data_IF_029878437131
#
_entry.id   IF_029878437131
#
_cell.length_a   1.000
_cell.length_b   1.000
_cell.length_c   1.000
_cell.angle_alpha   90.00
_cell.angle_beta   90.00
_cell.angle_gamma   90.00
#
_symmetry.space_group_name_H-M   'P 1'
#
loop_
_entity.id
_entity.type
_entity.pdbx_description
1 polymer ?
#
# COMPACT_ATOMS: atom_id res chain seq x y z
N UNK A 1 -9.16 -4.21 18.23
CA UNK A 1 -7.59 -4.78 18.40
C UNK A 1 -8.25 -5.98 17.38
N UNK A 2 -7.06 -5.93 16.11
CA UNK A 2 -7.09 -6.87 15.20
C UNK A 2 -6.11 -7.35 15.50
N UNK A 3 -4.51 -7.11 16.29
CA UNK A 3 -3.72 -7.85 16.26
C UNK A 3 -3.58 -8.49 17.52
N UNK A 4 -3.15 -9.77 17.60
CA UNK A 4 -3.60 -10.76 18.58
C UNK A 4 -2.00 -10.57 19.66
N UNK A 5 -2.00 -11.53 20.49
CA UNK A 5 -0.69 -11.24 21.68
C UNK A 5 0.01 -11.87 20.78
N UNK A 6 1.63 -11.59 20.91
CA UNK A 6 2.61 -11.78 20.21
C UNK A 6 2.84 -11.39 18.36
N UNK A 7 1.98 -10.83 18.48
CA UNK A 7 1.37 -10.62 16.74
C UNK A 7 2.06 -9.12 16.74
N UNK A 8 2.65 -9.41 15.18
CA UNK A 8 3.05 -7.89 14.53
C UNK A 8 2.25 -7.23 13.69
N UNK A 9 2.01 -6.12 13.71
CA UNK A 9 1.21 -5.44 12.93
C UNK A 9 2.44 -4.72 11.97
N UNK A 10 2.30 -4.61 10.70
CA UNK A 10 3.08 -3.87 9.67
C UNK A 10 2.34 -3.03 8.98
N UNK A 11 3.15 -1.74 9.08
CA UNK A 11 2.05 -0.65 8.51
C UNK A 11 3.50 0.04 7.11
N UNK A 12 2.89 -0.37 5.86
CA UNK A 12 3.87 -0.25 4.62
C UNK A 12 3.26 1.36 3.75
N UNK A 13 2.17 1.86 4.88
CA UNK A 13 1.81 3.55 3.91
C UNK A 13 2.63 4.66 4.10
N UNK A 14 3.21 5.61 3.24
CA UNK A 14 3.20 6.66 3.56
C UNK A 14 2.70 7.81 3.86
N UNK A 15 2.28 8.36 4.75
CA UNK A 15 1.43 9.31 5.83
C UNK A 15 2.38 10.68 5.21
N UNK A 16 1.40 11.37 5.58
CA UNK A 16 2.09 12.50 5.73
C UNK A 16 3.02 12.69 6.72
N UNK A 17 4.31 14.07 6.36
CA UNK A 17 5.69 13.55 7.38
C UNK A 17 5.12 14.38 8.94
N UNK A 18 3.92 15.00 9.07
CA UNK A 18 3.23 15.49 10.33
C UNK A 18 2.15 14.39 10.61
N UNK A 19 2.13 13.21 10.16
CA UNK A 19 0.71 12.63 10.82
C UNK A 19 1.35 12.00 11.93
N UNK A 20 0.58 11.78 12.92
CA UNK A 20 1.15 10.82 14.29
C UNK A 20 0.53 9.82 14.12
N UNK A 21 0.72 8.60 14.93
CA UNK A 21 -0.05 7.63 14.96
C UNK A 21 0.28 6.81 17.01
N UNK A 22 -1.03 7.28 17.63
CA UNK A 22 -0.43 6.94 18.78
C UNK A 22 -1.52 5.85 19.13
N UNK A 23 -0.74 4.73 20.29
CA UNK A 23 -0.74 3.75 20.38
C UNK A 23 -0.97 3.38 21.80
N UNK A 24 -1.51 3.18 22.22
CA UNK A 24 -1.35 2.59 24.11
C UNK A 24 -0.09 1.59 24.16
N UNK A 25 0.65 2.36 25.68
CA UNK A 25 1.87 1.37 25.65
C UNK A 25 1.65 0.49 26.19
N UNK A 26 0.78 0.68 27.16
CA UNK A 26 0.49 -0.97 27.82
C UNK A 26 0.28 -1.56 27.32
N UNK A 27 -1.02 -1.80 25.78
CA UNK A 27 -1.25 -2.90 25.19
C UNK A 27 -0.04 -3.59 24.20
N UNK A 28 0.83 -2.24 24.06
CA UNK A 28 2.45 -3.32 23.03
C UNK A 28 2.95 -4.14 24.33
N UNK A 29 3.33 -3.75 25.79
CA UNK A 29 4.39 -4.54 26.99
C UNK A 29 3.24 -5.36 27.32
N UNK A 30 1.66 -5.19 27.46
CA UNK A 30 1.00 -6.41 28.21
C UNK A 30 0.61 -7.62 27.28
N UNK A 31 1.06 -7.25 26.02
CA UNK A 31 0.23 -8.01 25.05
C UNK A 31 2.13 -8.33 24.15
N UNK A 32 2.43 -8.16 24.32
CA UNK A 32 4.28 -8.79 23.67
C UNK A 32 3.85 -8.18 21.92
N UNK A 33 3.47 -7.12 21.89
CA UNK A 33 2.90 -7.14 20.41
C UNK A 33 4.31 -5.96 19.83
N UNK A 34 4.49 -6.22 18.39
CA UNK A 34 5.14 -5.74 17.79
C UNK A 34 4.74 -4.67 16.62
N UNK A 35 5.20 -3.89 16.67
CA UNK A 35 4.99 -2.51 15.46
C UNK A 35 6.40 -1.97 14.74
N UNK A 36 5.99 -2.48 13.13
CA UNK A 36 7.06 -2.80 12.43
C UNK A 36 7.17 -1.79 11.50
N UNK A 37 7.52 -1.16 10.37
CA UNK A 37 7.20 -0.90 9.41
C UNK A 37 7.92 -1.07 8.09
N UNK A 38 7.22 -0.80 6.85
CA UNK A 38 8.13 -1.61 5.73
C UNK A 38 7.65 -0.62 4.53
N UNK A 39 8.52 -0.11 4.04
CA UNK A 39 9.42 0.37 2.97
C UNK A 39 9.29 0.10 1.71
N UNK A 40 7.71 0.55 0.67
CA UNK A 40 7.84 -0.64 -0.53
C UNK A 40 7.91 -2.06 -0.35
N UNK A 41 6.97 -2.12 0.29
CA UNK A 41 6.94 -4.02 1.09
C UNK A 41 8.35 -4.42 1.74
N UNK A 42 9.65 -3.68 2.22
CA UNK A 42 11.10 -4.20 2.35
C UNK A 42 11.83 -4.87 0.80
N UNK A 43 11.39 -4.32 -0.14
CA UNK A 43 11.70 -5.16 -1.35
C UNK A 43 13.34 -4.93 -1.69
N UNK A 44 13.84 -5.49 -2.38
CA UNK A 44 15.35 -4.30 -3.37
C UNK A 44 14.90 -4.08 -4.83
N UNK A 45 14.34 -3.49 -5.16
CA UNK A 45 13.70 -3.07 -6.47
C UNK A 45 14.29 -3.85 -7.47
N UNK A 46 15.74 -3.30 -8.00
CA UNK A 46 16.13 -4.41 -8.68
C UNK A 46 16.71 -6.02 -8.58
N UNK A 47 16.19 -6.42 -7.72
CA UNK A 47 15.85 -7.94 -7.76
C UNK A 47 14.88 -8.47 -7.49
N UNK A 48 13.97 -7.57 -6.79
CA UNK A 48 12.32 -7.95 -7.03
C UNK A 48 11.62 -8.03 -8.08
N UNK A 49 11.72 -6.94 -8.72
CA UNK A 49 10.58 -6.26 -9.38
C UNK A 49 11.05 -6.97 -10.86
N UNK A 50 11.71 -7.94 -11.82
CA UNK A 50 11.65 -8.57 -12.43
C UNK A 50 10.98 -9.67 -12.02
N UNK A 51 10.92 -10.40 -10.73
CA UNK A 51 10.59 -11.30 -10.22
C UNK A 51 8.81 -11.38 -9.98
N UNK A 52 8.65 -9.98 -9.76
CA UNK A 52 7.27 -9.62 -9.68
C UNK A 52 5.94 -9.91 -11.68
N UNK A 53 7.22 -9.30 -12.11
CA UNK A 53 6.94 -9.69 -13.50
C UNK A 53 6.57 -10.82 -13.66
N UNK A 54 7.29 -11.46 -13.88
CA UNK A 54 7.46 -12.74 -14.16
C UNK A 54 6.28 -13.81 -13.47
N UNK A 55 5.94 -13.54 -12.01
CA UNK A 55 4.97 -14.06 -11.60
C UNK A 55 3.19 -13.61 -12.05
N UNK A 56 3.51 -12.04 -12.50
CA UNK A 56 2.44 -11.55 -13.35
C UNK A 56 2.21 -12.13 -14.28
N UNK A 57 3.28 -12.58 -15.23
CA UNK A 57 2.90 -13.54 -16.55
C UNK A 57 2.56 -14.86 -16.29
N UNK A 58 2.97 -15.45 -15.40
CA UNK A 58 2.56 -16.81 -15.01
C UNK A 58 1.22 -16.79 -14.60
N UNK A 59 0.44 -15.69 -14.03
CA UNK A 59 -0.84 -15.38 -13.38
C UNK A 59 -0.88 -15.67 -12.02
N UNK A 60 0.04 -15.64 -11.29
CA UNK A 60 0.38 -15.94 -9.77
C UNK A 60 0.09 -14.50 -9.16
N UNK A 61 0.55 -13.53 -10.00
CA UNK A 61 0.09 -11.64 -9.09
C UNK A 61 -0.31 -11.05 -10.04
N UNK A 62 -2.05 -10.92 -10.41
CA UNK A 62 -2.76 -10.78 -10.95
C UNK A 62 -2.84 -9.14 -10.61
N UNK A 63 -1.79 -7.99 -10.58
CA UNK A 63 -2.03 -6.69 -9.94
C UNK A 63 -2.68 -5.69 -11.36
N UNK A 64 -2.91 -6.55 -12.18
CA UNK A 64 -4.18 -5.63 -13.45
C UNK A 64 -4.95 -5.13 -12.92
N UNK A 65 -5.62 -6.00 -11.93
CA UNK A 65 -6.84 -5.96 -10.99
C UNK A 65 -6.85 -4.97 -10.11
N UNK A 66 -5.82 -4.42 -10.08
CA UNK A 66 -5.88 -2.48 -9.41
C UNK A 66 -5.72 -1.61 -9.96
N UNK A 67 -5.64 -1.86 -11.29
CA UNK A 67 -6.05 -0.93 -12.61
C UNK A 67 -7.22 -0.81 -12.20
N UNK A 68 -8.18 0.55 -12.07
CA UNK A 68 -9.33 1.01 -12.04
C UNK A 68 -9.41 1.54 -12.91
N UNK A 69 -9.58 2.51 -13.69
CA UNK A 69 -9.98 2.94 -15.19
C UNK A 69 -8.44 3.53 -16.45
N UNK A 70 -8.33 3.88 -17.08
CA UNK A 70 -7.46 4.32 -18.11
C UNK A 70 -8.40 5.83 -18.45
N UNK A 71 -8.24 7.13 -18.45
CA UNK A 71 -8.81 8.53 -18.52
C UNK A 71 -7.83 9.05 -19.48
N UNK A 72 -8.42 10.32 -19.81
CA UNK A 72 -7.57 11.45 -20.92
C UNK A 72 -6.67 12.23 -20.35
N UNK A 73 -5.86 13.09 -20.09
CA UNK A 73 -5.28 13.72 -19.80
C UNK A 73 -6.14 14.81 -19.54
N UNK A 74 -6.87 15.33 -19.89
CA UNK A 74 -7.45 16.38 -19.55
C UNK A 74 -8.66 16.06 -18.51
N UNK A 75 -8.88 14.97 -18.10
CA UNK A 75 -9.62 14.60 -16.89
C UNK A 75 -8.76 14.57 -15.77
N UNK A 76 -7.41 14.76 -15.66
CA UNK A 76 -6.42 14.47 -14.40
C UNK A 76 -6.80 14.96 -13.11
N UNK A 77 -7.50 16.39 -13.34
CA UNK A 77 -8.06 16.58 -12.19
C UNK A 77 -8.88 15.98 -11.17
N UNK A 78 -9.94 15.84 -12.15
CA UNK A 78 -11.19 15.15 -11.64
C UNK A 78 -10.51 13.13 -11.21
N UNK A 79 -9.63 12.83 -11.94
CA UNK A 79 -8.96 11.85 -11.25
C UNK A 79 -8.04 11.99 -9.90
N UNK A 80 -7.37 12.90 -10.04
CA UNK A 80 -6.93 13.17 -8.73
C UNK A 80 -7.63 13.43 -7.61
N UNK A 81 -9.06 13.79 -7.67
CA UNK A 81 -10.55 13.88 -6.58
C UNK A 81 -10.80 12.76 -6.59
N UNK A 82 -11.03 11.94 -7.33
CA UNK A 82 -11.80 10.41 -7.52
C UNK A 82 -10.79 9.46 -6.70
N UNK A 83 -8.96 9.49 -6.70
CA UNK A 83 -8.01 9.04 -6.40
C UNK A 83 -8.24 9.19 -4.44
N UNK A 84 -8.39 10.83 -4.05
CA UNK A 84 -8.65 11.24 -2.93
C UNK A 84 -9.67 10.77 -1.96
N UNK A 85 -11.03 10.45 -2.53
CA UNK A 85 -12.31 10.25 -2.11
C UNK A 85 -12.21 8.57 -1.62
N UNK A 86 -10.75 7.51 -2.41
CA UNK A 86 -10.83 6.40 -2.58
C UNK A 86 -11.52 5.12 -3.40
N UNK A 87 -12.54 6.67 -4.08
CA UNK A 87 -12.96 5.94 -5.60
C UNK A 87 -12.68 4.81 -6.55
N UNK A 88 -11.42 5.07 -6.50
CA UNK A 88 -10.16 4.40 -7.38
C UNK A 88 -9.18 4.08 -6.69
N UNK A 89 -8.70 3.41 -7.55
CA UNK A 89 -6.90 2.41 -6.61
C UNK A 89 -5.84 2.98 -7.24
N UNK A 90 -6.07 2.83 -8.69
CA UNK A 90 -4.91 3.28 -9.87
C UNK A 90 -6.05 3.47 -11.33
N UNK A 91 -5.04 4.50 -11.45
CA UNK A 91 -5.63 5.95 -12.46
C UNK A 91 -4.12 5.05 -13.88
N UNK A 92 -4.25 5.21 -14.85
CA UNK A 92 -3.51 5.34 -15.99
C UNK A 92 -3.93 6.65 -16.60
N UNK A 93 -3.24 7.19 -17.58
CA UNK A 93 -3.63 8.78 -18.26
C UNK A 93 -2.84 7.89 -19.98
N UNK A 94 -3.87 8.16 -20.65
CA UNK A 94 -3.70 7.98 -21.89
C UNK A 94 -3.04 9.61 -23.01
N UNK A 95 -1.53 9.21 -22.89
CA UNK A 95 -1.52 10.30 -24.13
C UNK A 95 -1.24 10.33 -25.32
#
# INVERSE_FOLDING_TARGET
>A
KITRRGGTTVTAGLSHPQAMFSVPHVGIVAEERTIKGSYLGSCVPARDIPRYVEWYQQGKLPVDRLLSETIALEEINAGFDRLASGETLRQTIAL
#
